data_IF_642652044869
#
_entry.id   IF_642652044869
#
_cell.length_a   1.000
_cell.length_b   1.000
_cell.length_c   1.000
_cell.angle_alpha   90.00
_cell.angle_beta   90.00
_cell.angle_gamma   90.00
#
_symmetry.space_group_name_H-M   'P 1'
#
loop_
_entity.id
_entity.type
_entity.pdbx_description
1 polymer ?
#
# COMPACT_ATOMS: atom_id res chain seq x y z
N UNK A 1 -5.89 -15.28 -10.94
CA UNK A 1 -4.42 -15.09 -11.65
C UNK A 1 -3.64 -14.24 -10.81
N UNK A 2 -2.48 -14.22 -10.60
CA UNK A 2 -1.81 -13.16 -9.76
C UNK A 2 -0.98 -12.73 -11.16
N UNK A 3 -1.21 -11.39 -10.96
CA UNK A 3 -0.23 -10.08 -11.97
C UNK A 3 0.22 -9.44 -11.27
N UNK A 4 0.60 -9.08 -9.73
CA UNK A 4 1.48 -8.45 -9.39
C UNK A 4 3.11 -8.13 -9.58
N UNK A 5 3.24 -9.32 -9.45
CA UNK A 5 4.93 -9.78 -9.79
C UNK A 5 5.13 -9.43 -11.33
N UNK A 6 4.44 -9.56 -12.35
CA UNK A 6 4.78 -9.61 -13.75
C UNK A 6 4.53 -7.69 -13.87
N UNK A 7 3.72 -7.64 -13.41
CA UNK A 7 3.45 -5.51 -13.39
C UNK A 7 4.61 -5.34 -12.29
N UNK A 8 5.14 -5.78 -11.01
CA UNK A 8 6.26 -5.06 -10.82
C UNK A 8 7.70 -4.81 -11.33
N UNK A 9 7.92 -6.41 -12.60
CA UNK A 9 8.90 -6.63 -13.18
C UNK A 9 8.97 -5.14 -14.57
N UNK A 10 7.54 -5.19 -14.64
CA UNK A 10 7.29 -4.27 -16.20
C UNK A 10 7.61 -2.94 -15.70
N UNK A 11 6.90 -2.39 -14.32
CA UNK A 11 7.24 -1.20 -13.84
C UNK A 11 8.79 -0.86 -13.34
N UNK A 12 9.70 -1.65 -13.06
CA UNK A 12 11.10 -1.26 -13.09
C UNK A 12 11.71 -1.23 -14.27
N UNK A 13 11.33 -1.54 -15.33
CA UNK A 13 11.69 -2.26 -16.58
C UNK A 13 12.00 -0.40 -17.60
N UNK A 14 10.16 0.04 -17.19
CA UNK A 14 9.85 1.12 -17.58
C UNK A 14 10.61 2.55 -17.28
N UNK A 15 11.45 2.46 -16.50
CA UNK A 15 12.09 3.62 -16.25
C UNK A 15 11.80 4.10 -14.95
N UNK A 16 11.40 5.78 -15.13
CA UNK A 16 11.38 6.71 -13.45
C UNK A 16 10.44 6.56 -12.78
N UNK A 17 10.68 5.97 -11.34
CA UNK A 17 10.19 4.95 -10.37
C UNK A 17 8.92 6.38 -9.84
N UNK A 18 9.26 7.62 -9.44
CA UNK A 18 8.82 8.69 -9.83
C UNK A 18 7.29 8.90 -10.64
N UNK A 19 8.02 9.11 -11.94
CA UNK A 19 7.01 9.47 -12.80
C UNK A 19 5.77 8.08 -12.73
N UNK A 20 6.35 6.91 -12.30
CA UNK A 20 5.45 5.98 -12.47
C UNK A 20 4.21 6.03 -10.80
N UNK A 21 4.31 7.02 -9.78
CA UNK A 21 4.33 6.82 -8.75
C UNK A 21 2.86 6.16 -8.50
N UNK A 22 1.72 6.39 -9.26
CA UNK A 22 0.54 5.83 -9.53
C UNK A 22 0.20 4.57 -9.72
N UNK A 23 1.01 4.08 -10.82
CA UNK A 23 1.30 2.78 -10.91
C UNK A 23 1.93 1.68 -10.08
N UNK A 24 2.77 2.29 -9.29
CA UNK A 24 3.12 1.72 -8.15
C UNK A 24 2.48 1.66 -6.97
N UNK A 25 1.42 2.74 -6.33
CA UNK A 25 0.92 2.33 -5.38
C UNK A 25 -0.39 1.56 -6.21
N UNK A 26 -0.71 1.56 -7.08
CA UNK A 26 -2.04 -0.13 -8.04
C UNK A 26 -1.06 -1.26 -7.48
N UNK A 27 0.22 -1.00 -7.81
CA UNK A 27 0.75 -2.35 -7.93
C UNK A 27 0.81 -2.89 -6.41
N UNK A 28 1.16 -1.87 -5.55
CA UNK A 28 1.16 -2.61 -4.11
C UNK A 28 -0.12 -3.30 -3.46
N UNK A 29 -1.21 -2.51 -3.88
CA UNK A 29 -3.05 -2.93 -3.72
C UNK A 29 -2.60 -4.11 -4.10
N UNK A 30 -2.57 -3.92 -5.04
CA UNK A 30 -2.54 -5.39 -5.60
C UNK A 30 -2.19 -6.50 -5.28
N UNK A 31 -0.90 -6.19 -5.00
CA UNK A 31 0.34 -7.49 -4.04
C UNK A 31 -0.60 -7.82 -3.13
N UNK A 32 -0.64 -6.91 -1.99
CA UNK A 32 -1.78 -7.57 -0.93
C UNK A 32 -2.70 -8.42 -0.96
N UNK A 33 -3.63 -7.74 -1.64
CA UNK A 33 -4.66 -8.39 -2.60
C UNK A 33 -4.80 -9.71 -2.96
N UNK A 34 -3.68 -9.62 -3.59
CA UNK A 34 -3.41 -11.48 -4.10
C UNK A 34 -2.57 -11.95 -3.05
N UNK A 35 -2.14 -11.85 -1.84
CA UNK A 35 -1.56 -12.70 -0.89
C UNK A 35 -2.37 -12.93 -0.06
N UNK A 36 -3.72 -12.02 0.72
CA UNK A 36 -4.89 -12.38 0.94
C UNK A 36 -5.67 -13.20 0.44
N UNK A 37 -5.86 -12.89 -1.22
CA UNK A 37 -6.68 -14.07 -2.07
C UNK A 37 -5.95 -15.26 -1.73
N UNK A 38 -4.40 -15.79 -1.58
CA UNK A 38 -4.10 -16.83 -1.19
C UNK A 38 -3.96 -17.21 -0.31
N UNK A 39 -4.93 -17.18 0.84
CA UNK A 39 -4.80 -17.26 2.38
C UNK A 39 -3.50 -17.01 2.52
N UNK A 40 -2.13 -16.01 2.31
CA UNK A 40 -1.34 -15.70 3.01
C UNK A 40 -1.70 -14.90 4.20
N UNK A 41 -0.43 -14.55 4.93
CA UNK A 41 -0.43 -13.24 6.02
C UNK A 41 -1.27 -12.08 5.69
N UNK A 42 -1.69 -11.54 6.73
CA UNK A 42 -2.59 -10.32 6.26
C UNK A 42 -2.77 -9.65 7.43
N UNK A 43 -2.59 -7.91 7.43
CA UNK A 43 -3.59 -7.33 8.68
C UNK A 43 -4.42 -6.64 8.31
N UNK A 44 -5.30 -6.99 8.91
CA UNK A 44 -6.46 -6.14 8.47
C UNK A 44 -6.29 -4.51 8.69
N UNK A 45 -7.25 -4.24 7.80
CA UNK A 45 -7.20 -2.46 7.52
C UNK A 45 -8.29 -2.15 6.84
N UNK A 46 -9.39 -1.61 7.16
CA UNK A 46 -9.61 -2.27 8.66
C UNK A 46 -9.99 -4.10 8.78
N UNK A 47 -10.36 -4.49 7.74
CA UNK A 47 -10.92 -6.07 7.21
C UNK A 47 -10.11 -6.56 6.40
N UNK A 48 -9.49 -8.05 5.67
CA UNK A 48 -9.35 -8.37 5.24
C UNK A 48 -9.18 -8.40 3.70
N UNK A 49 -10.44 -7.70 3.37
CA UNK A 49 -10.64 -7.26 1.97
C UNK A 49 -10.35 -5.90 1.35
N UNK A 50 -9.98 -5.24 2.52
CA UNK A 50 -9.57 -4.01 2.56
C UNK A 50 -7.58 -3.68 2.75
N UNK A 51 -7.12 -5.07 3.14
CA UNK A 51 -5.59 -4.83 3.49
C UNK A 51 -5.21 -4.08 2.74
N UNK A 52 -4.90 -4.18 1.48
CA UNK A 52 -3.76 -3.53 0.43
C UNK A 52 -4.25 -2.04 0.22
N UNK A 53 -5.04 -1.24 0.71
CA UNK A 53 -5.10 0.30 0.24
C UNK A 53 -4.39 0.63 1.87
N UNK A 54 -4.18 0.85 3.09
CA UNK A 54 -3.27 1.60 4.45
C UNK A 54 -1.67 1.11 3.72
N UNK A 55 -0.96 -0.48 3.04
CA UNK A 55 0.25 -0.38 2.64
C UNK A 55 0.38 0.48 1.61
N UNK A 56 -0.71 0.15 0.92
CA UNK A 56 -0.14 0.86 -0.54
C UNK A 56 -0.09 2.26 -0.45
N UNK A 57 -0.79 3.13 0.15
CA UNK A 57 -0.57 4.63 0.99
C UNK A 57 1.01 4.65 1.48
N UNK A 58 1.09 4.24 2.52
CA UNK A 58 2.37 4.02 2.87
C UNK A 58 3.39 3.59 2.30
N UNK A 59 3.50 2.20 1.79
CA UNK A 59 4.52 2.69 0.25
C UNK A 59 4.88 3.78 -0.85
N UNK A 60 3.79 4.31 -0.95
CA UNK A 60 4.03 5.34 -1.54
C UNK A 60 4.68 6.80 -0.72
N UNK A 61 4.25 6.88 0.46
CA UNK A 61 4.82 7.59 1.12
C UNK A 61 6.47 7.73 1.53
N UNK A 62 6.74 6.60 1.57
CA UNK A 62 8.35 5.80 1.70
C UNK A 62 9.03 6.30 0.39
N UNK A 63 8.72 5.90 -0.26
CA UNK A 63 8.70 6.06 -1.78
C UNK A 63 9.09 7.14 -2.77
N UNK A 64 8.05 7.92 -2.50
CA UNK A 64 8.03 8.98 -3.54
C UNK A 64 7.64 10.52 -2.79
N UNK A 65 7.53 10.34 -1.40
CA UNK A 65 7.51 12.07 -0.78
C UNK A 65 8.62 12.52 -0.43
N UNK A 66 9.32 13.44 -0.75
CA UNK A 66 10.26 13.85 -0.47
C UNK A 66 10.45 14.04 1.38
N UNK A 67 11.05 13.81 2.18
CA UNK A 67 11.36 13.67 3.94
C UNK A 67 10.67 12.72 4.17
N UNK A 68 10.14 12.09 4.38
CA UNK A 68 9.16 10.65 4.20
C UNK A 68 10.58 9.81 5.81
N UNK A 69 9.88 10.11 6.67
CA UNK A 69 10.47 9.11 7.67
C UNK A 69 9.68 8.39 8.50
N UNK A 70 10.48 7.58 9.54
CA UNK A 70 9.76 6.57 10.69
C UNK A 70 8.23 7.27 11.53
N UNK A 71 9.04 8.47 12.22
CA UNK A 71 7.66 9.46 12.43
C UNK A 71 6.61 9.81 12.10
N UNK A 72 6.68 9.80 10.68
CA UNK A 72 5.46 10.11 9.46
C UNK A 72 5.32 8.55 9.47
N UNK A 73 5.50 7.50 9.62
CA UNK A 73 4.80 6.56 9.61
C UNK A 73 4.15 6.22 10.81
N UNK A 74 4.37 6.49 12.10
CA UNK A 74 3.03 6.82 13.21
C UNK A 74 2.47 7.53 13.18
N UNK A 75 2.64 8.74 12.87
CA UNK A 75 1.32 9.78 12.72
C UNK A 75 0.82 9.67 11.71
N UNK A 76 0.61 8.55 10.48
CA UNK A 76 -0.24 8.42 9.19
C UNK A 76 -0.86 6.97 10.18
N UNK A 77 -0.17 6.31 10.42
CA UNK A 77 -0.93 4.70 11.17
C UNK A 77 -2.08 5.43 12.51
N UNK A 78 -1.75 6.37 13.30
CA UNK A 78 -1.88 6.96 14.54
C UNK A 78 -3.34 7.87 13.75
N UNK A 79 -3.25 8.99 12.89
CA UNK A 79 -4.42 9.69 12.13
C UNK A 79 -5.29 8.44 11.27
N UNK A 80 -4.95 7.33 10.66
CA UNK A 80 -5.68 6.61 9.92
C UNK A 80 -6.34 5.33 10.72
N UNK A 81 -6.25 5.14 12.13
CA UNK A 81 -6.65 4.54 13.24
C UNK A 81 -7.86 5.85 13.81
N UNK A 82 -7.64 6.85 13.95
CA UNK A 82 -8.35 8.24 14.76
C UNK A 82 -9.82 8.22 13.85
N UNK A 83 -9.32 7.90 12.23
CA UNK A 83 -10.40 8.58 11.25
C UNK A 83 -11.41 6.73 11.24
N UNK A 84 -10.64 6.03 11.11
CA UNK A 84 -11.35 4.59 11.57
C UNK A 84 -12.30 4.75 12.55
N UNK A 85 -11.94 5.08 14.10
CA UNK A 85 -12.50 5.06 14.97
C UNK A 85 -13.97 6.16 14.34
N UNK A 86 -14.22 7.18 13.87
CA UNK A 86 -15.09 7.47 13.61
C UNK A 86 -16.21 7.27 12.66
N UNK A 87 -16.03 5.84 11.97
CA UNK A 87 -16.57 5.69 11.19
C UNK A 87 -17.14 3.88 11.89
N UNK A 88 -16.81 3.53 12.72
CA UNK A 88 -17.15 2.49 13.77
C UNK A 88 -17.80 3.25 14.87
N UNK A 89 -18.02 3.94 16.00
CA UNK A 89 -19.11 4.63 16.09
C UNK A 89 -20.10 4.98 15.90
#
# INVERSE_FOLDING_TARGET
RRRAANTARKLRSEGDPQALAMEWITLYAMAVNEENAAGGRVVTAPTNGAAGIIPAVLHYYMNFVPGADEDGVVRFLLAAGAIGMLFKE
#
